data_IF_319623728626
#
_entry.id   IF_319623728626
#
_cell.length_a   1.000
_cell.length_b   1.000
_cell.length_c   1.000
_cell.angle_alpha   90.00
_cell.angle_beta   90.00
_cell.angle_gamma   90.00
#
_symmetry.space_group_name_H-M   'P 1'
#
loop_
_entity.id
_entity.type
_entity.pdbx_description
1 polymer ?
#
# COMPACT_ATOMS: atom_id res chain seq x y z
N UNK A 1 -3.15 4.71 8.94
CA UNK A 1 -4.47 4.83 9.03
C UNK A 1 -4.65 6.01 10.05
N UNK A 2 -3.95 6.19 10.82
CA UNK A 2 -4.31 7.81 11.59
C UNK A 2 -4.56 9.13 10.82
N UNK A 3 -4.26 9.03 9.46
CA UNK A 3 -4.88 10.34 8.45
C UNK A 3 -6.13 10.08 8.32
N UNK A 4 -6.03 8.94 8.08
CA UNK A 4 -8.05 8.74 7.34
C UNK A 4 -8.76 8.47 8.44
N UNK A 5 -8.14 7.94 9.82
CA UNK A 5 -9.28 7.99 11.11
C UNK A 5 -9.52 9.45 11.02
N UNK A 6 -8.67 10.32 11.43
CA UNK A 6 -9.07 11.73 11.87
C UNK A 6 -10.04 12.43 11.51
N UNK A 7 -9.83 12.27 9.71
CA UNK A 7 -10.94 12.28 8.64
C UNK A 7 -12.29 11.98 9.07
N UNK A 8 -12.29 10.91 9.98
CA UNK A 8 -13.68 10.00 9.96
C UNK A 8 -13.89 9.13 9.03
N UNK A 9 -12.91 8.34 8.06
CA UNK A 9 -12.87 7.47 7.35
C UNK A 9 -12.37 6.10 8.48
N UNK A 10 -14.12 5.09 8.00
CA UNK A 10 -13.74 3.75 8.62
C UNK A 10 -12.51 2.71 7.97
N UNK A 11 -11.49 2.30 8.28
CA UNK A 11 -10.52 1.13 8.06
C UNK A 11 -10.32 0.39 8.13
N UNK A 12 -10.47 -0.48 7.47
CA UNK A 12 -10.15 -2.21 7.68
C UNK A 12 -8.84 -2.68 7.26
N UNK A 13 -7.96 -2.54 8.58
CA UNK A 13 -6.63 -2.97 7.64
C UNK A 13 -6.31 -4.70 7.61
N UNK A 14 -5.53 -4.97 6.65
CA UNK A 14 -5.00 -6.46 6.46
C UNK A 14 -3.51 -6.95 6.26
N UNK A 15 -3.12 -7.36 6.99
CA UNK A 15 -1.73 -8.10 6.92
C UNK A 15 -1.77 -8.56 5.19
N UNK A 16 -0.24 -8.24 4.17
CA UNK A 16 -0.80 -8.72 3.05
C UNK A 16 0.32 -9.08 2.78
N UNK A 17 1.21 -9.58 1.58
CA UNK A 17 2.29 -9.94 1.21
C UNK A 17 2.47 -9.59 -0.54
N UNK A 18 3.42 -9.12 -0.73
CA UNK A 18 3.30 -8.53 -2.29
C UNK A 18 4.21 -9.39 -3.30
N UNK A 19 3.64 -9.85 -4.16
CA UNK A 19 3.59 -11.12 -5.18
C UNK A 19 4.88 -11.03 -5.66
N UNK A 20 5.44 -10.04 -6.01
CA UNK A 20 7.25 -10.10 -6.74
C UNK A 20 8.52 -9.74 -5.86
N UNK A 21 7.96 -8.85 -4.67
CA UNK A 21 9.10 -9.20 -3.45
C UNK A 21 8.80 -9.94 -2.27
N UNK A 22 7.91 -10.66 -2.25
CA UNK A 22 7.45 -11.60 -1.33
C UNK A 22 7.58 -10.96 -0.10
N UNK A 23 7.63 -9.68 0.59
CA UNK A 23 7.55 -8.76 1.26
C UNK A 23 6.71 -7.85 2.00
N UNK A 24 5.95 -7.93 3.11
CA UNK A 24 5.31 -7.99 4.07
C UNK A 24 5.00 -6.23 3.63
N UNK A 25 3.17 -6.24 3.21
CA UNK A 25 2.69 -5.26 2.68
C UNK A 25 0.96 -4.91 3.60
N UNK A 26 0.98 -3.43 3.68
CA UNK A 26 -0.24 -3.23 4.27
C UNK A 26 -1.42 -3.53 3.12
N UNK A 27 -2.80 -3.71 2.99
CA UNK A 27 -3.81 -3.96 2.20
C UNK A 27 -5.10 -3.04 3.25
N UNK A 28 -5.31 -1.64 2.61
CA UNK A 28 -6.40 -1.42 3.41
C UNK A 28 -7.39 -1.66 2.43
N UNK A 29 -8.80 -1.71 3.05
CA UNK A 29 -9.84 -1.65 2.55
C UNK A 29 -11.05 -0.28 3.53
N UNK A 30 -11.40 0.42 2.44
CA UNK A 30 -11.74 1.67 2.60
C UNK A 30 -13.44 1.50 2.01
N UNK A 31 -14.35 1.55 3.07
CA UNK A 31 -16.00 1.68 2.20
C UNK A 31 -16.47 3.19 2.55
N UNK A 32 -16.48 4.26 1.69
CA UNK A 32 -17.03 5.44 1.76
C UNK A 32 -17.94 5.69 0.76
N UNK A 33 -18.53 6.81 0.62
CA UNK A 33 -20.07 7.64 -0.34
C UNK A 33 -18.93 8.24 -1.54
N UNK A 34 -19.33 8.23 -2.62
CA UNK A 34 -18.76 8.50 -3.76
C UNK A 34 -18.21 10.07 -3.96
N UNK A 35 -18.54 10.95 -3.00
CA UNK A 35 -18.26 12.17 -3.30
C UNK A 35 -16.89 12.39 -2.32
N UNK A 36 -16.65 11.37 -1.81
CA UNK A 36 -15.42 11.29 -0.40
C UNK A 36 -14.16 10.54 -0.83
N UNK A 37 -14.63 9.76 -2.44
CA UNK A 37 -13.47 8.84 -2.82
C UNK A 37 -12.00 9.89 -3.26
N UNK A 38 -11.89 10.62 -3.71
CA UNK A 38 -10.97 11.58 -4.01
C UNK A 38 -10.33 11.83 -2.92
N UNK A 39 -11.13 12.41 -1.51
CA UNK A 39 -10.73 12.97 -0.24
C UNK A 39 -9.71 11.62 0.03
N UNK A 40 -10.41 10.72 0.19
CA UNK A 40 -9.62 8.97 0.34
C UNK A 40 -7.87 9.26 -0.58
N UNK A 41 -8.25 9.22 -1.57
CA UNK A 41 -7.03 8.88 -2.61
C UNK A 41 -6.19 10.11 -2.15
N UNK A 42 -6.66 11.46 -1.52
CA UNK A 42 -5.19 12.30 -1.40
C UNK A 42 -5.18 12.40 -0.41
N UNK A 43 -5.69 11.62 0.72
CA UNK A 43 -4.92 11.38 2.04
C UNK A 43 -3.74 10.50 1.80
N UNK A 44 -4.38 9.18 1.22
CA UNK A 44 -3.13 8.36 0.64
C UNK A 44 -2.16 8.53 0.15
N UNK A 45 -2.36 9.49 -0.99
CA UNK A 45 -1.30 10.01 -1.86
C UNK A 45 -0.34 10.80 -0.91
N UNK A 46 -0.82 11.59 0.07
CA UNK A 46 0.40 12.54 0.82
C UNK A 46 0.88 12.15 1.61
N UNK A 47 0.06 10.36 2.23
CA UNK A 47 0.79 10.06 3.32
C UNK A 47 2.08 9.03 2.91
N UNK A 48 1.40 7.99 1.88
CA UNK A 48 2.16 7.17 1.29
C UNK A 48 3.14 7.61 -0.26
N UNK A 49 4.49 8.48 0.03
CA UNK A 49 5.03 8.97 -1.19
C UNK A 49 6.06 8.38 -1.63
N UNK A 50 6.57 7.75 -3.19
CA UNK A 50 7.25 6.97 -3.03
C UNK A 50 8.63 6.59 -2.52
N UNK A 51 8.81 5.33 -2.52
CA UNK A 51 10.33 4.95 -1.13
C UNK A 51 11.04 4.36 -2.07
N UNK A 52 12.11 4.63 -2.19
CA UNK A 52 13.44 3.93 -2.41
C UNK A 52 13.85 2.47 -1.88
N UNK A 53 13.99 1.17 -1.96
CA UNK A 53 14.27 0.19 -1.27
C UNK A 53 15.55 -0.31 -2.30
N UNK A 54 16.72 -0.50 -1.42
CA UNK A 54 17.55 -1.27 -1.63
C UNK A 54 17.44 -2.83 -1.26
N UNK A 55 17.06 -3.34 -2.09
CA UNK A 55 17.55 -4.89 -2.16
C UNK A 55 18.76 -5.82 -2.75
N UNK A 56 19.19 -6.06 -1.46
CA UNK A 56 20.50 -7.30 -1.70
C UNK A 56 20.32 -8.57 -2.09
N UNK A 57 20.46 -8.40 -3.55
CA UNK A 57 19.95 -10.06 -3.82
C UNK A 57 21.50 -10.93 -4.11
N UNK A 58 21.74 -11.63 -3.29
CA UNK A 58 22.32 -12.68 -3.56
C UNK A 58 22.67 -13.66 -4.30
N UNK A 59 23.48 -12.87 -5.85
CA UNK A 59 23.75 -13.99 -6.98
C UNK A 59 24.88 -14.32 -6.87
N UNK A 60 25.50 -15.39 -6.47
CA UNK A 60 26.65 -15.86 -6.91
C UNK A 60 26.43 -17.31 -6.06
N UNK A 61 27.25 -18.36 -6.21
CA UNK A 61 27.77 -19.44 -5.36
C UNK A 61 29.27 -19.40 -6.00
N UNK A 62 30.23 -18.53 -4.69
CA UNK A 62 31.23 -17.84 -5.11
C UNK A 62 31.59 -16.59 -4.19
N UNK A 63 32.51 -16.62 -3.26
CA UNK A 63 33.15 -15.39 -2.41
C UNK A 63 32.46 -14.12 -2.66
N UNK A 64 31.12 -13.50 -1.89
CA UNK A 64 30.86 -12.23 -1.33
C UNK A 64 30.62 -11.25 -2.68
N UNK A 65 29.88 -11.21 -3.79
CA UNK A 65 29.67 -10.03 -4.27
C UNK A 65 27.77 -10.10 -4.13
N UNK A 66 27.48 -9.11 -3.27
CA UNK A 66 26.41 -8.92 -3.29
C UNK A 66 26.33 -7.50 -4.27
N UNK A 67 25.31 -7.94 -5.06
CA UNK A 67 24.73 -6.69 -6.25
C UNK A 67 23.78 -6.31 -4.99
N UNK A 68 23.68 -4.43 -5.03
CA UNK A 68 22.35 -3.88 -4.35
C UNK A 68 21.73 -3.64 -5.55
N UNK A 69 20.46 -3.77 -5.68
CA UNK A 69 19.56 -3.18 -6.25
C UNK A 69 18.67 -2.34 -5.92
N UNK A 70 18.60 -0.95 -6.59
CA UNK A 70 17.84 0.08 -5.92
C UNK A 70 16.47 -0.39 -6.89
N UNK A 71 15.29 -0.71 -6.19
CA UNK A 71 14.04 -0.49 -6.36
C UNK A 71 13.11 0.43 -6.04
N UNK A 72 12.92 1.15 -6.76
CA UNK A 72 11.59 1.96 -6.38
C UNK A 72 10.38 1.49 -5.88
N UNK A 73 9.87 1.03 -4.59
CA UNK A 73 8.70 0.87 -4.12
C UNK A 73 7.68 2.04 -4.13
N UNK A 74 6.32 1.97 -4.58
CA UNK A 74 5.49 3.13 -5.35
C UNK A 74 4.69 3.03 -4.01
N UNK A 75 4.34 4.27 -3.65
CA UNK A 75 3.63 4.55 -2.21
C UNK A 75 2.31 3.81 -2.09
N UNK A 76 1.29 3.91 -2.81
CA UNK A 76 0.29 3.17 -2.59
C UNK A 76 0.05 2.60 -3.73
N UNK A 77 -0.80 1.33 -4.34
CA UNK A 77 -1.22 0.84 -5.04
C UNK A 77 -3.02 0.95 -5.38
N UNK A 78 -3.80 1.91 -5.51
CA UNK A 78 -5.36 2.23 -5.37
C UNK A 78 -6.03 1.59 -6.39
N UNK A 79 -7.53 0.39 -5.72
CA UNK A 79 -7.63 0.12 -6.62
C UNK A 79 -9.63 0.44 -6.20
N UNK A 80 -10.52 1.31 -6.97
CA UNK A 80 -11.64 1.72 -6.88
C UNK A 80 -12.67 1.28 -7.59
N UNK A 81 -13.66 0.74 -6.41
CA UNK A 81 -14.88 -0.37 -6.85
C UNK A 81 -16.44 0.35 -6.69
N UNK A 82 -17.26 -0.20 -7.00
CA UNK A 82 -18.78 0.22 -6.97
C UNK A 82 -18.94 -0.74 -6.22
N UNK A 83 -20.04 -0.07 -5.24
CA UNK A 83 -21.07 -1.08 -4.35
C UNK A 83 -22.22 -1.03 -4.41
N UNK A 84 -22.72 -2.20 -5.10
CA UNK A 84 -24.60 -2.24 -5.58
C UNK A 84 -25.10 -2.22 -4.45
N UNK A 85 -24.69 -2.52 -2.77
CA UNK A 85 -24.94 -2.57 -1.71
C UNK A 85 -24.07 -2.68 -0.41
N UNK A 86 -24.88 -1.45 0.53
CA UNK A 86 -23.57 -1.60 1.32
C UNK A 86 -24.66 -1.90 3.07
N UNK A 87 -24.70 -2.61 3.61
CA UNK A 87 -25.13 -2.72 5.13
C UNK A 87 -24.22 -2.54 6.33
N UNK A 88 -24.86 -2.01 7.27
CA UNK A 88 -23.95 -1.76 9.23
C UNK A 88 -24.95 -2.02 9.92
N UNK A 89 -24.98 -3.50 10.15
CA UNK A 89 -25.47 -4.37 11.11
C UNK A 89 -25.02 -4.06 12.47
#
# INVERSE_FOLDING_TARGET
>A
TAALNKEGYYVTKLASTGGFLREGNTTLMIGTDEEKVDDVINIVKKVCGPRKQIIANPVGTGEYTSMNVVVNIGGATIFVMDVDRFEKI
#
